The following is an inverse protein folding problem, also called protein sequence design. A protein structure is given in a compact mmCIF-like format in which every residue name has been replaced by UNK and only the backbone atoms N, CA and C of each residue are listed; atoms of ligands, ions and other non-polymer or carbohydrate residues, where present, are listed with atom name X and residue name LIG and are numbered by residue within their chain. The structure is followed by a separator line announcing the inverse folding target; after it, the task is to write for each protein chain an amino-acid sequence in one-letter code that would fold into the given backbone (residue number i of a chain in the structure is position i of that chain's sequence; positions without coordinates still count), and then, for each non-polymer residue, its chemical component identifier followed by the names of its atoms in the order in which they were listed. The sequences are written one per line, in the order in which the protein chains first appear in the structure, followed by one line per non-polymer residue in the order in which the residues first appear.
data_IF_485667670404
#
_entry.id   IF_485667670404
#
_cell.length_a   1.000
_cell.length_b   1.000
_cell.length_c   1.000
_cell.angle_alpha   90.00
_cell.angle_beta   90.00
_cell.angle_gamma   90.00
#
_symmetry.space_group_name_H-M   'P 1'
#
loop_
_entity.id
_entity.type
_entity.pdbx_description
1 polymer ?
#
# COMPACT_ATOMS: atom_id res chain seq x y z
N UNK A 1 2.54 -15.34 -9.08
CA UNK A 1 2.01 -15.81 -7.80
C UNK A 1 0.42 -15.49 -8.01
N UNK A 2 0.05 -16.63 -7.24
CA UNK A 2 -1.17 -16.83 -7.06
C UNK A 2 -2.13 -15.87 -6.46
N UNK A 3 -3.48 -15.35 -6.30
CA UNK A 3 -4.06 -14.60 -5.77
C UNK A 3 -4.05 -15.03 -4.22
N UNK A 4 -4.50 -15.83 -3.75
CA UNK A 4 -4.08 -16.58 -2.48
C UNK A 4 -3.28 -16.28 -1.86
N UNK A 5 -1.50 -16.05 -2.51
CA UNK A 5 -0.61 -15.99 -2.22
C UNK A 5 -0.58 -14.53 -1.51
N UNK A 6 -0.78 -13.98 -2.47
CA UNK A 6 -0.72 -12.71 -2.51
C UNK A 6 -1.35 -12.22 -1.46
N UNK A 7 -2.45 -12.62 -1.24
CA UNK A 7 -3.83 -12.38 0.04
C UNK A 7 -3.27 -12.77 1.63
N UNK A 8 -2.56 -14.05 1.72
CA UNK A 8 -2.13 -13.83 2.72
C UNK A 8 -0.92 -13.23 3.01
N UNK A 9 0.16 -12.76 2.00
CA UNK A 9 1.26 -12.16 2.17
C UNK A 9 1.18 -10.64 2.42
N UNK A 10 0.48 -9.90 1.72
CA UNK A 10 0.01 -8.88 1.98
C UNK A 10 -1.22 -8.37 2.29
N UNK A 11 -2.10 -8.97 2.56
CA UNK A 11 -3.08 -7.88 2.96
C UNK A 11 -3.43 -8.42 4.57
N UNK A 12 -4.13 -8.15 5.18
CA UNK A 12 -4.90 -8.20 6.61
C UNK A 12 -5.64 -9.64 6.35
N UNK A 13 -5.81 -10.26 5.85
CA UNK A 13 -6.94 -11.43 5.47
C UNK A 13 -8.02 -11.00 5.79
N UNK A 14 -8.91 -9.59 5.61
CA UNK A 14 -10.11 -9.22 5.67
C UNK A 14 -10.68 -9.81 4.23
N UNK A 15 -12.31 -9.77 4.25
CA UNK A 15 -12.99 -9.45 3.27
C UNK A 15 -12.75 -8.31 2.44
N UNK A 16 -12.43 -8.73 0.95
CA UNK A 16 -12.34 -7.10 0.41
C UNK A 16 -13.77 -6.69 -0.84
N UNK A 17 -14.26 -5.65 -0.67
CA UNK A 17 -15.39 -5.33 -1.38
C UNK A 17 -14.97 -4.84 -2.41
N UNK A 18 -16.33 -4.58 -3.49
CA UNK A 18 -15.89 -4.29 -4.27
C UNK A 18 -15.48 -2.42 -4.26
N UNK A 19 -15.97 -1.60 -3.28
CA UNK A 19 -15.58 -0.11 -2.63
C UNK A 19 -14.46 0.13 -2.76
N UNK A 20 -13.29 -1.07 -2.39
CA UNK A 20 -11.85 -0.79 -2.57
C UNK A 20 -11.63 -0.55 -3.71
N UNK A 21 -12.32 -1.04 -5.05
CA UNK A 21 -11.82 -0.51 -6.51
C UNK A 21 -12.71 0.56 -6.75
N UNK A 22 -13.66 1.04 -6.58
CA UNK A 22 -14.12 2.24 -6.19
C UNK A 22 -13.39 3.34 -6.11
N UNK A 23 -12.50 3.16 -4.77
CA UNK A 23 -12.58 4.10 -3.91
C UNK A 23 -11.10 4.36 -5.27
N UNK A 24 -10.38 3.69 -5.72
CA UNK A 24 -9.30 3.71 -7.01
C UNK A 24 -9.33 4.43 -8.14
N UNK A 25 -11.00 3.77 -8.44
CA UNK A 25 -11.48 4.58 -9.26
C UNK A 25 -12.07 6.31 -9.72
N UNK A 26 -12.09 6.42 -8.04
CA UNK A 26 -12.13 8.09 -7.71
C UNK A 26 -10.44 8.29 -8.11
N UNK A 27 -9.48 7.91 -7.31
CA UNK A 27 -8.11 8.67 -7.21
C UNK A 27 -7.61 8.63 -8.99
N UNK A 28 -8.08 7.76 -9.74
CA UNK A 28 -7.48 7.52 -11.24
C UNK A 28 -8.45 8.52 -11.84
N UNK A 29 -9.86 9.10 -11.51
CA UNK A 29 -10.53 9.81 -12.34
C UNK A 29 -9.92 11.32 -11.71
N UNK A 30 -9.32 11.36 -10.55
CA UNK A 30 -8.20 12.94 -10.06
C UNK A 30 -7.15 12.85 -10.96
N UNK A 31 -6.26 11.66 -10.82
CA UNK A 31 -5.41 11.70 -11.93
C UNK A 31 -5.06 12.49 -13.36
N UNK A 32 -6.46 11.93 -14.10
CA UNK A 32 -6.69 12.05 -15.70
C UNK A 32 -7.58 13.77 -15.59
N UNK A 33 -8.62 13.90 -14.58
CA UNK A 33 -8.98 15.08 -14.62
C UNK A 33 -7.73 16.61 -14.42
N UNK A 34 -6.39 16.14 -13.69
CA UNK A 34 -5.41 17.12 -13.35
C UNK A 34 -4.22 16.70 -14.47
N UNK A 35 -4.69 15.86 -15.30
CA UNK A 35 -3.40 15.72 -16.40
C UNK A 35 -2.05 14.76 -15.70
N UNK A 36 -2.24 13.97 -14.91
CA UNK A 36 -1.12 13.27 -14.14
C UNK A 36 -0.83 12.39 -15.09
N UNK A 37 -0.86 11.99 -15.90
CA UNK A 37 -1.05 10.51 -16.86
C UNK A 37 0.73 9.94 -16.38
N UNK A 38 1.29 10.35 -15.70
CA UNK A 38 2.42 9.22 -15.06
C UNK A 38 1.92 8.39 -13.92
N UNK A 39 0.88 8.52 -13.58
CA UNK A 39 0.39 8.21 -12.41
C UNK A 39 -1.04 7.14 -12.50
N UNK A 40 -1.52 7.52 -13.45
CA UNK A 40 -3.04 6.71 -14.17
C UNK A 40 -1.96 5.09 -14.33
N UNK A 41 -1.31 4.48 -14.95
CA UNK A 41 -0.76 3.27 -14.78
C UNK A 41 -0.79 2.39 -13.17
N UNK A 42 -0.43 3.46 -12.08
CA UNK A 42 -0.38 3.02 -11.20
C UNK A 42 -1.90 2.84 -10.35
N UNK A 43 -2.34 3.78 -10.66
CA UNK A 43 -4.38 3.76 -10.10
C UNK A 43 -4.88 2.22 -10.88
N UNK A 44 -4.85 2.18 -12.32
CA UNK A 44 -4.99 0.98 -12.60
C UNK A 44 -4.79 -0.23 -12.33
N UNK A 45 -3.40 -0.55 -12.23
CA UNK A 45 -2.85 -1.32 -11.03
C UNK A 45 -3.48 -1.53 -9.75
N UNK A 46 -4.07 -0.60 -9.13
CA UNK A 46 -4.22 -0.41 -8.02
C UNK A 46 -5.89 -0.83 -7.98
N UNK A 47 -6.52 -0.43 -8.87
CA UNK A 47 -7.89 -0.64 -9.24
C UNK A 47 -8.13 -2.50 -9.17
N UNK A 48 -7.08 -3.17 -10.19
CA UNK A 48 -7.06 -4.61 -11.22
C UNK A 48 -7.33 -5.27 -9.64
N UNK A 49 -5.96 -5.01 -8.92
CA UNK A 49 -5.94 -5.69 -7.80
C UNK A 49 -7.08 -6.22 -6.85
N UNK A 50 -7.55 -4.49 -6.69
CA UNK A 50 -9.00 -4.95 -5.32
C UNK A 50 -10.32 -5.77 -6.42
N UNK A 51 -10.11 -5.61 -7.86
CA UNK A 51 -10.84 -6.74 -8.20
C UNK A 51 -10.72 -7.97 -8.38
N UNK A 52 -9.59 -8.23 -8.15
CA UNK A 52 -8.62 -9.57 -8.44
C UNK A 52 -8.90 -10.17 -6.42
N UNK A 53 -8.98 -9.10 -5.90
CA UNK A 53 -8.91 -9.71 -4.46
C UNK A 53 -10.74 -10.08 -4.09
N UNK A 54 -11.02 -9.01 -4.41
CA UNK A 54 -12.57 -9.15 -4.22
C UNK A 54 -13.06 -10.33 -4.85
N UNK A 55 -13.20 -10.79 -6.05
CA UNK A 55 -13.20 -11.96 -6.90
C UNK A 55 -12.62 -13.11 -5.91
N UNK A 56 -11.57 -13.08 -5.61
CA UNK A 56 -11.26 -14.14 -4.74
C UNK A 56 -11.69 -14.39 -3.17
N UNK A 57 -12.14 -13.13 -2.24
CA UNK A 57 -13.01 -13.33 -1.40
C UNK A 57 -14.11 -13.21 -1.32
N UNK A 58 -15.11 -13.57 -2.32
CA UNK A 58 -16.22 -13.64 -2.72
C UNK A 58 -16.53 -14.55 -2.97
N UNK A 59 -15.89 -15.38 -4.31
CA UNK A 59 -16.49 -16.33 -5.28
C UNK A 59 -15.09 -17.29 -5.43
N UNK A 60 -14.15 -17.36 -4.62
CA UNK A 60 -13.09 -18.15 -3.92
C UNK A 60 -12.35 -18.51 -5.52
N UNK A 61 -12.61 -17.42 -6.57
CA UNK A 61 -11.31 -17.27 -8.12
C UNK A 61 -9.92 -16.79 -7.85
N UNK A 62 -9.87 -18.12 -7.59
CA UNK A 62 -7.65 -18.08 -7.14
C UNK A 62 -6.93 -18.45 -8.62
N UNK A 63 -6.45 -17.34 -9.29
CA UNK A 63 -5.98 -17.22 -10.37
C UNK A 63 -4.54 -16.59 -9.87
N UNK A 64 -3.79 -16.49 -11.24
CA UNK A 64 -2.44 -15.88 -10.95
C UNK A 64 -2.79 -14.59 -11.35
N UNK A 65 -1.60 -13.52 -10.87
CA UNK A 65 -2.48 -12.31 -10.63
C UNK A 65 -2.22 -11.49 -12.15
N UNK A 66 -3.12 -10.86 -13.07
CA UNK A 66 -3.34 -10.10 -14.12
C UNK A 66 -2.06 -9.44 -14.16
N UNK A 67 -1.54 -8.95 -15.43
CA UNK A 67 -0.28 -8.56 -15.56
C UNK A 67 -0.17 -6.85 -15.51
N UNK A 68 -1.73 -6.77 -15.00
CA UNK A 68 -1.82 -4.80 -14.57
C UNK A 68 -1.37 -5.14 -13.03
N UNK A 69 -2.01 -6.44 -12.09
CA UNK A 69 -1.48 -6.19 -11.00
C UNK A 69 -0.38 -6.42 -10.69
N UNK A 70 0.42 -7.15 -11.14
CA UNK A 70 1.96 -7.40 -10.87
C UNK A 70 2.61 -6.18 -11.07
N UNK A 71 2.44 -5.43 -10.97
CA UNK A 71 2.62 -3.26 -10.97
C UNK A 71 2.68 -3.49 -9.72
N UNK A 72 1.75 -3.65 -8.94
CA UNK A 72 1.13 -3.38 -7.72
C UNK A 72 1.89 -4.49 -6.32
N UNK A 73 2.19 -5.67 -6.58
CA UNK A 73 3.20 -6.41 -6.40
C UNK A 73 4.47 -6.15 -5.74
N UNK A 74 5.40 -5.37 -7.23
CA UNK A 74 6.50 -4.76 -7.00
C UNK A 74 6.24 -3.27 -6.06
N UNK A 75 5.46 -3.00 -5.77
CA UNK A 75 4.92 -1.96 -5.31
C UNK A 75 5.15 -1.76 -3.38
N UNK A 76 4.36 -3.23 -3.32
CA UNK A 76 4.05 -3.49 -2.12
C UNK A 76 5.44 -4.29 -1.00
N UNK A 77 6.25 -4.90 -2.14
CA UNK A 77 7.47 -5.94 -2.35
C UNK A 77 8.36 -4.29 -1.69
N UNK A 78 8.75 -3.26 -2.48
CA UNK A 78 9.23 -2.27 -1.72
C UNK A 78 8.91 -1.44 -0.58
N UNK A 79 7.59 -1.80 -0.69
CA UNK A 79 7.39 -0.92 0.62
C UNK A 79 7.50 -1.66 1.97
N UNK A 80 7.57 -2.73 2.07
CA UNK A 80 7.93 -3.59 3.30
C UNK A 80 9.05 -3.04 3.94
N UNK A 81 10.49 -2.78 3.54
CA UNK A 81 11.75 -2.95 3.76
C UNK A 81 11.37 -1.62 4.92
N UNK A 82 10.75 -0.46 4.23
CA UNK A 82 10.26 1.01 4.53
C UNK A 82 9.63 0.81 5.57
N UNK A 83 8.39 -0.03 5.87
CA UNK A 83 7.56 -0.19 6.81
C UNK A 83 8.08 -0.65 8.42
N UNK A 84 8.83 -1.84 7.42
CA UNK A 84 9.56 -2.48 8.86
C UNK A 84 11.03 -1.90 9.77
N UNK A 85 11.38 -0.86 8.75
CA UNK A 85 12.29 0.27 9.86
C UNK A 85 11.62 1.02 10.44
N UNK A 86 10.01 1.88 9.48
CA UNK A 86 9.24 2.80 10.49
C UNK A 86 9.05 1.90 11.92
N UNK A 87 8.29 0.69 11.70
CA UNK A 87 7.73 0.03 12.81
C UNK A 87 9.45 -0.38 13.98
N UNK A 88 10.06 -0.80 13.48
CA UNK A 88 11.22 -0.76 14.53
C UNK A 88 11.64 0.26 15.20
N UNK A 89 11.96 1.87 14.27
CA UNK A 89 12.26 2.86 15.08
C UNK A 89 10.97 3.58 16.10
N UNK A 90 9.99 3.03 16.05
CA UNK A 90 8.52 3.48 17.09
C UNK A 90 8.70 2.62 18.28
N UNK A 91 9.07 0.88 17.77
CA UNK A 91 9.40 0.61 18.91
C UNK A 91 7.91 -0.41 19.42
N UNK A 92 7.00 -1.11 17.84
CA UNK A 92 6.32 -1.88 17.72
C UNK A 92 6.64 -2.45 16.74
N UNK A 93 5.73 -3.86 17.37
CA UNK A 93 5.97 -4.95 16.44
C UNK A 93 5.65 -4.62 14.88
N UNK A 94 6.49 -5.14 14.34
CA UNK A 94 5.99 -4.92 12.89
C UNK A 94 4.68 -6.01 12.14
N UNK A 95 4.22 -4.89 11.86
CA UNK A 95 3.13 -6.21 10.84
C UNK A 95 2.93 -6.34 9.74
N UNK A 96 3.78 -7.82 9.41
CA UNK A 96 4.20 -8.14 8.44
C UNK A 96 3.10 -8.06 6.86
N UNK A 97 1.54 -7.87 7.41
CA UNK A 97 0.34 -8.17 6.18
C UNK A 97 0.37 -6.48 5.78
N UNK A 98 0.94 -5.65 6.30
CA UNK A 98 0.44 -3.99 5.89
C UNK A 98 1.78 -3.54 5.54
N UNK A 99 1.17 -2.67 3.98
CA UNK A 99 2.30 -2.75 3.00
C UNK A 99 1.78 -1.22 2.15
N UNK A 100 1.01 -0.84 3.20
CA UNK A 100 -0.06 0.72 2.49
C UNK A 100 1.27 2.02 1.70
N UNK A 101 1.29 2.48 1.57
CA UNK A 101 1.42 3.57 1.05
C UNK A 101 1.97 4.82 1.65
N UNK A 102 3.51 4.83 2.25
CA UNK A 102 4.34 5.24 3.29
C UNK A 102 4.94 6.81 2.75
N UNK A 103 4.66 6.98 0.98
CA UNK A 103 4.76 8.72 0.76
C UNK A 103 4.30 9.67 1.29
N UNK A 104 3.20 9.55 1.93
CA UNK A 104 1.44 10.29 2.25
C UNK A 104 2.36 10.07 3.85
N UNK A 105 2.53 11.13 4.67
CA UNK A 105 2.85 11.74 6.24
C UNK A 105 1.54 11.28 6.70
N UNK A 106 0.29 12.00 5.95
CA UNK A 106 -0.93 11.54 6.96
C UNK A 106 -1.08 10.16 6.92
N UNK A 107 -0.96 9.05 6.10
CA UNK A 107 -1.00 7.51 5.52
C UNK A 107 -0.15 7.14 6.70
N UNK A 108 1.12 7.70 7.29
CA UNK A 108 1.77 6.81 8.13
C UNK A 108 1.10 7.05 9.28
N UNK A 109 1.03 8.57 9.60
CA UNK A 109 0.19 9.09 11.17
C UNK A 109 -0.80 8.17 11.34
N UNK A 110 -1.85 7.56 10.32
CA UNK A 110 -3.12 7.05 10.45
C UNK A 110 -3.13 5.91 10.70
N UNK A 111 -1.92 5.26 10.48
CA UNK A 111 -1.64 3.59 10.32
C UNK A 111 -1.02 3.26 11.66
N UNK A 112 -0.15 4.30 12.15
CA UNK A 112 0.38 4.31 13.33
C UNK A 112 -0.25 4.62 14.69
N UNK A 113 -0.72 5.56 14.40
CA UNK A 113 -1.92 5.82 15.64
C UNK A 113 -3.25 4.56 15.81
N UNK A 114 -3.06 3.99 14.91
CA UNK A 114 -3.86 2.67 15.16
C UNK A 114 -3.42 1.55 15.61
N UNK A 115 -2.11 1.68 16.01
CA UNK A 115 -1.69 0.75 16.59
C UNK A 115 -0.44 1.42 17.99
N UNK A 116 -1.59 2.83 18.74
CA UNK A 116 -0.96 3.01 19.65
C UNK A 116 -0.12 4.66 19.47
N UNK A 117 0.99 4.23 18.60
CA UNK A 117 1.80 5.27 18.31
C UNK A 117 1.05 7.08 18.43
N UNK A 118 1.74 7.95 19.15
CA UNK A 118 1.52 9.22 18.70
C UNK A 118 2.02 10.02 17.81
N UNK A 119 0.74 10.85 17.12
CA UNK A 119 1.33 11.47 16.27
C UNK A 119 2.45 11.81 15.87
N UNK A 120 3.39 12.62 17.28
CA UNK A 120 4.59 13.03 16.69
C UNK A 120 5.35 12.38 16.63
N UNK A 121 5.90 11.49 17.44
CA UNK A 121 6.58 10.15 17.29
C UNK A 121 5.99 9.75 15.63
N UNK A 122 4.77 9.06 15.43
CA UNK A 122 4.51 9.01 14.04
C UNK A 122 4.96 9.61 13.07
N UNK A 123 5.26 10.96 13.22
CA UNK A 123 5.79 12.45 11.91
C UNK A 123 7.36 12.38 12.29
N UNK A 124 7.96 12.10 13.24
CA UNK A 124 9.25 12.02 13.60
C UNK A 124 10.07 10.72 12.61
N UNK A 125 9.09 9.58 12.94
CA UNK A 125 9.70 8.48 12.31
C UNK A 125 9.35 8.87 10.71
N UNK A 126 8.46 8.86 9.91
CA UNK A 126 8.80 9.30 8.69
C UNK A 126 9.36 10.45 8.17
N UNK A 127 9.68 11.73 9.27
CA UNK A 127 11.18 12.13 8.57
C UNK A 127 12.37 11.65 8.35
N UNK A 128 12.65 10.69 9.40
CA UNK A 128 13.88 10.30 9.90
C UNK A 128 14.07 8.90 8.64
N UNK A 129 12.96 8.60 8.24
CA UNK A 129 13.06 6.83 7.67
C UNK A 129 12.86 7.19 6.17
N UNK A 130 11.55 7.94 5.87
CA UNK A 130 11.64 8.23 4.68
C UNK A 130 11.85 9.37 3.93
N UNK A 131 11.89 10.69 4.43
CA UNK A 131 12.62 11.92 3.98
C UNK A 131 14.00 11.78 4.26
N UNK A 132 14.71 11.18 5.20
CA UNK A 132 16.04 10.97 5.72
C UNK A 132 16.69 10.12 4.33
N UNK A 133 15.97 9.05 3.76
CA UNK A 133 15.89 8.35 3.26
C UNK A 133 16.63 8.90 1.30
N UNK A 134 15.78 9.76 1.29
CA UNK A 134 15.37 10.54 0.07
C UNK A 134 17.03 11.75 0.06
N UNK A 135 16.76 12.23 0.99
CA UNK A 135 18.15 12.97 1.32
C UNK A 135 19.29 12.42 0.69
N UNK A 136 19.58 11.09 1.68
CA UNK A 136 21.18 10.38 1.36
C UNK A 136 21.14 9.42 -0.15
N UNK A 137 20.16 9.47 -0.85
CA UNK A 137 20.23 8.79 -2.50
C UNK A 137 20.74 10.45 -3.45
N UNK A 138 20.31 11.51 -2.70
CA UNK A 138 20.38 12.23 -3.24
C UNK A 138 22.12 13.32 -3.90
N UNK A 139 22.43 12.21 -2.63
CA UNK A 139 24.22 12.91 -2.11
C UNK A 139 24.51 12.11 -2.90
#
# INVERSE_FOLDING_TARGET
MLISEYYVLYTDQKKFGLSYALEEVVELSKEVVTFNWKNVPDELSDISIFVELWLYTCFDYDHELWRSSQLNLQKVQARKPVWEQIYNYVGVPYDRNYCGNFNKVDKVVKRLKGVGVSEEKAREAYHHIVEGSIESRLK
#
